data_IF_362606077337
#
_entry.id   IF_362606077337
#
_cell.length_a   1.000
_cell.length_b   1.000
_cell.length_c   1.000
_cell.angle_alpha   90.00
_cell.angle_beta   90.00
_cell.angle_gamma   90.00
#
_symmetry.space_group_name_H-M   'P 1'
#
loop_
_entity.id
_entity.type
_entity.pdbx_description
1 polymer ?
#
# COMPACT_ATOMS: atom_id res chain seq x y z
N UNK A 1 7.85 -13.87 0.20
CA UNK A 1 6.61 -13.74 0.02
C UNK A 1 5.98 -13.77 -1.08
N UNK A 2 4.88 -14.68 -1.40
CA UNK A 2 3.99 -15.26 -2.38
C UNK A 2 2.62 -14.62 -2.32
N UNK A 3 1.89 -13.56 -3.10
CA UNK A 3 0.43 -13.14 -2.75
C UNK A 3 0.06 -13.85 -4.37
N UNK A 4 -0.90 -14.64 -4.31
CA UNK A 4 -1.99 -15.33 -5.90
C UNK A 4 -2.89 -14.47 -5.75
N UNK A 5 -3.22 -13.58 -7.01
CA UNK A 5 -4.61 -13.19 -7.12
C UNK A 5 -5.16 -14.32 -8.19
N UNK A 6 -6.24 -13.85 -8.39
CA UNK A 6 -6.92 -14.99 -9.53
C UNK A 6 -6.23 -16.01 -10.79
N UNK A 7 -5.26 -14.69 -11.34
CA UNK A 7 -4.65 -15.46 -12.60
C UNK A 7 -3.28 -15.39 -12.40
N UNK A 8 -2.69 -14.88 -11.05
CA UNK A 8 -0.72 -14.23 -11.33
C UNK A 8 -0.57 -15.12 -9.85
N UNK A 9 0.53 -15.30 -9.57
CA UNK A 9 1.50 -14.83 -8.58
C UNK A 9 2.62 -13.80 -8.38
N UNK A 10 2.05 -13.31 -7.48
CA UNK A 10 3.32 -11.73 -7.33
C UNK A 10 4.03 -12.32 -6.07
N UNK A 11 5.32 -11.83 -6.62
CA UNK A 11 6.21 -11.90 -5.20
C UNK A 11 6.69 -10.87 -4.79
N UNK A 12 7.30 -10.61 -4.01
CA UNK A 12 7.30 -9.28 -2.91
C UNK A 12 8.73 -9.85 -2.63
N UNK A 13 9.75 -9.03 -2.81
CA UNK A 13 11.40 -8.58 -2.29
C UNK A 13 11.22 -7.37 -1.73
N UNK A 14 12.65 -7.81 -0.65
CA UNK A 14 12.68 -6.57 -0.15
C UNK A 14 13.76 -6.36 -0.42
N UNK A 15 13.71 -4.73 -1.07
CA UNK A 15 14.66 -4.26 -2.20
C UNK A 15 15.96 -3.85 -1.32
N UNK A 16 15.17 -3.09 0.05
CA UNK A 16 16.44 -2.37 0.50
C UNK A 16 15.64 -2.09 2.29
N UNK A 17 16.31 -1.25 2.90
CA UNK A 17 16.19 -0.69 4.31
C UNK A 17 16.84 0.59 4.21
N UNK A 18 16.10 1.72 3.85
CA UNK A 18 16.54 2.84 4.90
C UNK A 18 17.09 3.34 5.98
N UNK A 19 18.71 3.11 5.99
CA UNK A 19 19.37 3.13 7.09
C UNK A 19 18.87 4.74 7.88
N UNK A 20 18.81 5.34 6.89
CA UNK A 20 18.65 7.00 7.82
C UNK A 20 17.28 7.27 8.86
N UNK A 21 16.17 6.28 7.85
CA UNK A 21 15.20 6.60 8.11
C UNK A 21 14.89 5.36 8.89
N UNK A 22 15.08 5.09 10.27
CA UNK A 22 14.31 3.09 10.87
C UNK A 22 13.16 2.94 10.72
N UNK A 23 12.92 1.70 10.62
CA UNK A 23 11.31 1.49 10.33
C UNK A 23 10.86 1.55 9.19
N UNK A 24 12.00 2.21 7.72
CA UNK A 24 11.60 2.20 6.70
C UNK A 24 11.70 0.82 6.12
N UNK A 25 10.82 0.24 5.38
CA UNK A 25 11.55 -0.57 3.85
C UNK A 25 10.64 -0.54 3.04
N UNK A 26 11.53 -1.30 1.97
CA UNK A 26 11.21 -1.27 0.22
C UNK A 26 10.85 -2.19 -0.11
N UNK A 27 9.77 -2.50 -0.91
CA UNK A 27 9.38 -4.01 -1.35
C UNK A 27 9.26 -3.53 -3.11
N UNK A 28 9.43 -4.59 -3.56
CA UNK A 28 9.48 -4.58 -5.39
C UNK A 28 8.20 -5.73 -5.31
N UNK A 29 7.25 -5.91 -6.21
CA UNK A 29 6.27 -6.91 -6.35
C UNK A 29 6.65 -6.94 -8.08
N UNK A 30 6.92 -8.22 -8.12
CA UNK A 30 7.49 -9.01 -9.41
C UNK A 30 6.60 -9.74 -10.32
N UNK A 31 6.39 -10.21 -11.31
CA UNK A 31 5.77 -11.12 -12.13
C UNK A 31 7.14 -11.52 -13.41
N UNK A 32 7.26 -12.82 -13.34
CA UNK A 32 8.28 -13.36 -14.12
C UNK A 32 9.58 -12.52 -14.33
N UNK A 33 10.13 -12.88 -13.21
CA UNK A 33 11.65 -11.33 -12.73
C UNK A 33 11.45 -10.39 -13.35
N UNK A 34 10.28 -9.32 -13.48
CA UNK A 34 9.99 -8.56 -14.27
C UNK A 34 9.61 -7.45 -12.83
N UNK A 35 9.75 -6.11 -12.44
CA UNK A 35 9.59 -5.39 -11.31
C UNK A 35 7.96 -4.76 -12.00
N UNK A 36 6.98 -4.87 -11.37
CA UNK A 36 6.25 -4.65 -11.78
C UNK A 36 5.16 -3.00 -11.07
N UNK A 37 6.08 -2.85 -9.64
CA UNK A 37 5.81 -1.91 -9.00
C UNK A 37 6.42 -1.79 -7.94
N UNK A 38 6.59 -0.75 -7.30
CA UNK A 38 7.19 -0.41 -5.93
C UNK A 38 6.39 -0.13 -4.54
N UNK A 39 6.94 -0.24 -3.28
CA UNK A 39 6.31 0.28 -2.56
C UNK A 39 7.45 0.43 -1.27
N UNK A 40 7.33 1.63 -0.70
CA UNK A 40 7.75 1.77 0.81
C UNK A 40 7.15 2.30 1.72
N UNK A 41 7.29 1.53 2.97
CA UNK A 41 6.46 1.30 4.10
C UNK A 41 7.43 1.57 5.48
N UNK A 42 6.89 2.46 6.13
CA UNK A 42 7.12 2.60 7.70
C UNK A 42 6.23 1.64 8.80
N UNK A 43 6.66 1.48 9.77
CA UNK A 43 6.12 0.01 10.22
C UNK A 43 6.21 0.47 12.06
N UNK A 44 6.81 1.42 12.37
CA UNK A 44 6.78 1.96 13.65
C UNK A 44 6.46 3.25 14.20
N UNK A 45 6.24 4.65 13.16
CA UNK A 45 6.24 5.32 13.96
C UNK A 45 4.60 6.48 14.06
N UNK A 46 3.74 5.46 13.21
CA UNK A 46 2.74 6.14 12.79
C UNK A 46 1.22 5.18 13.53
N UNK A 47 0.74 6.51 13.83
CA UNK A 47 -0.45 5.79 14.55
C UNK A 47 -1.78 6.00 13.73
N UNK A 48 -2.77 5.18 14.14
CA UNK A 48 -4.54 5.32 13.29
C UNK A 48 -4.72 6.28 13.67
N UNK A 49 -5.28 7.19 12.64
CA UNK A 49 -6.29 8.53 12.99
C UNK A 49 -8.21 8.25 13.39
N UNK A 50 -8.16 6.45 13.14
CA UNK A 50 -9.62 5.96 13.27
C UNK A 50 -10.01 5.25 14.34
N UNK A 51 -8.41 4.71 15.06
CA UNK A 51 -8.45 4.49 16.01
C UNK A 51 -7.08 4.44 17.16
N UNK A 52 -7.11 5.50 17.59
CA UNK A 52 -6.57 6.67 18.54
C UNK A 52 -5.60 5.73 19.66
N UNK A 53 -4.20 5.38 19.55
CA UNK A 53 -3.55 4.87 20.61
C UNK A 53 -3.16 3.79 19.54
N UNK A 54 -3.53 3.33 18.36
CA UNK A 54 -3.23 2.35 17.82
C UNK A 54 -2.38 2.35 16.88
N UNK A 55 -1.17 1.51 16.47
CA UNK A 55 0.11 1.46 15.31
C UNK A 55 -0.72 1.04 13.70
N UNK A 56 -0.35 1.50 12.64
CA UNK A 56 -0.60 1.09 11.76
C UNK A 56 0.75 0.83 10.95
N UNK A 57 0.71 0.42 9.68
CA UNK A 57 1.84 0.55 9.02
C UNK A 57 1.39 1.62 8.04
N UNK A 58 2.60 2.87 7.30
CA UNK A 58 2.36 3.88 6.84
C UNK A 58 2.82 3.77 5.38
N UNK A 59 1.68 3.71 4.27
CA UNK A 59 2.67 3.12 3.34
C UNK A 59 3.16 4.82 3.09
N UNK A 60 4.25 5.40 2.55
CA UNK A 60 5.18 5.69 2.19
C UNK A 60 5.30 6.71 0.50
N UNK A 61 5.63 5.69 0.18
CA UNK A 61 5.36 5.60 -1.36
C UNK A 61 4.69 4.00 -2.04
N UNK A 62 3.90 4.32 -3.26
CA UNK A 62 3.75 3.37 -4.02
C UNK A 62 3.04 3.77 -5.26
N UNK A 63 4.04 3.22 -6.30
CA UNK A 63 4.10 3.05 -7.46
C UNK A 63 3.68 1.86 -8.35
N UNK A 64 3.30 1.92 -9.68
CA UNK A 64 3.06 1.12 -10.64
C UNK A 64 3.98 1.00 -11.66
N UNK A 65 4.44 -0.06 -12.51
CA UNK A 65 5.51 0.38 -13.44
C UNK A 65 4.96 1.14 -14.40
N UNK A 66 4.91 1.90 -15.39
CA UNK A 66 4.45 2.95 -16.68
C UNK A 66 3.41 1.73 -17.43
N UNK A 67 3.79 0.68 -17.70
CA UNK A 67 3.29 -0.09 -18.41
C UNK A 67 1.85 -0.90 -17.76
N UNK A 68 1.56 -0.43 -16.25
CA UNK A 68 0.59 -1.34 -15.93
C UNK A 68 -0.80 -0.23 -15.76
N UNK A 69 -0.31 1.37 -16.21
CA UNK A 69 -0.86 2.37 -16.16
C UNK A 69 -2.36 2.10 -17.57
N UNK A 70 -3.46 2.69 -16.55
CA UNK A 70 -4.71 2.55 -17.75
C UNK A 70 -4.14 3.46 -18.67
N UNK A 71 -3.93 4.64 -18.30
CA UNK A 71 -3.74 6.11 -19.22
C UNK A 71 -2.83 5.80 -20.33
N UNK A 72 -1.77 4.58 -20.23
CA UNK A 72 -0.23 4.52 -20.90
C UNK A 72 -0.99 3.40 -21.84
N UNK A 73 -1.43 2.60 -21.52
CA UNK A 73 -1.31 1.18 -21.90
C UNK A 73 -2.65 0.31 -21.53
N UNK A 74 -3.57 0.01 -22.65
CA UNK A 74 -4.64 -0.12 -22.66
C UNK A 74 -4.97 -1.64 -23.52
N UNK A 75 -5.67 -2.69 -22.91
CA UNK A 75 -5.28 -2.83 -21.12
C UNK A 75 -4.45 -3.29 -20.83
N UNK A 76 -3.98 -2.48 -19.61
CA UNK A 76 -2.88 -2.78 -18.62
C UNK A 76 -2.35 -4.22 -18.62
N UNK A 77 -0.98 -4.41 -19.15
CA UNK A 77 -0.36 -5.76 -19.03
C UNK A 77 -0.87 -6.23 -17.57
N UNK A 78 -0.90 -5.52 -16.41
CA UNK A 78 -1.30 -6.46 -15.10
C UNK A 78 -1.85 -5.73 -14.41
N UNK A 79 -3.01 -5.87 -14.28
CA UNK A 79 -4.01 -5.04 -13.63
C UNK A 79 -4.08 -5.53 -11.81
N UNK A 80 -3.99 -4.64 -11.19
CA UNK A 80 -4.35 -5.15 -9.93
C UNK A 80 -2.74 -5.03 -9.08
N UNK A 81 -1.77 -4.46 -9.09
CA UNK A 81 -0.49 -4.15 -8.95
C UNK A 81 -0.71 -3.47 -7.55
N UNK A 82 -1.07 -2.26 -7.83
CA UNK A 82 -1.43 -1.34 -6.20
C UNK A 82 -2.40 -2.31 -5.43
N UNK A 83 -3.29 -2.60 -5.90
CA UNK A 83 -4.20 -3.53 -4.90
C UNK A 83 -3.46 -4.65 -4.65
N UNK A 84 -2.15 -5.52 -4.83
CA UNK A 84 -1.58 -6.38 -4.39
C UNK A 84 -0.85 -5.88 -3.63
N UNK A 85 -0.20 -4.96 -3.85
CA UNK A 85 0.86 -3.77 -2.56
C UNK A 85 0.15 -3.20 -1.80
N UNK A 86 -0.91 -2.69 -2.11
CA UNK A 86 -1.87 -2.92 -0.74
C UNK A 86 -2.24 -4.25 0.28
N UNK A 87 -2.72 -5.29 -0.31
CA UNK A 87 -2.69 -6.42 0.37
C UNK A 87 -1.60 -6.82 1.26
N UNK A 88 -0.27 -6.74 0.25
CA UNK A 88 0.62 -6.99 1.16
C UNK A 88 1.14 -6.14 2.61
N UNK A 89 0.54 -4.86 2.44
CA UNK A 89 1.09 -4.02 3.18
C UNK A 89 -0.13 -4.29 4.80
N UNK A 90 -1.47 -4.66 4.46
CA UNK A 90 -2.46 -5.37 5.38
C UNK A 90 -1.81 -6.64 5.87
N UNK A 91 -1.11 -7.35 5.67
CA UNK A 91 -0.90 -8.93 5.65
C UNK A 91 0.35 -8.80 6.57
N UNK A 92 1.77 -7.65 6.37
CA UNK A 92 2.31 -6.84 7.39
C UNK A 92 1.96 -6.43 8.76
N UNK A 93 1.00 -5.54 8.49
CA UNK A 93 0.25 -4.86 9.33
C UNK A 93 -0.38 -6.15 10.59
N UNK A 94 -0.76 -6.96 10.10
CA UNK A 94 -1.61 -7.98 10.93
C UNK A 94 -0.42 -8.73 11.37
N UNK A 95 0.97 -9.04 10.52
CA UNK A 95 2.01 -9.83 11.35
C UNK A 95 2.76 -9.30 12.20
N UNK A 96 2.49 -7.76 12.49
CA UNK A 96 3.14 -6.87 13.62
C UNK A 96 2.03 -6.30 14.36
N UNK A 97 1.04 -7.27 14.35
CA UNK A 97 0.14 -7.14 15.88
C UNK A 97 -0.95 -6.08 15.50
N UNK A 98 -1.11 -5.27 13.81
CA UNK A 98 -1.44 -4.44 13.93
C UNK A 98 -2.83 -4.28 13.53
N UNK A 99 -3.09 -5.78 13.48
CA UNK A 99 -4.75 -5.98 12.70
C UNK A 99 -5.11 -5.67 11.64
N UNK A 100 -3.97 -5.11 10.79
CA UNK A 100 -4.13 -5.09 8.92
C UNK A 100 -4.72 -3.60 8.85
N UNK A 101 -3.99 -2.18 9.63
CA UNK A 101 -4.44 -1.31 9.56
C UNK A 101 -3.82 -0.59 8.94
N UNK A 102 -3.65 -0.02 7.87
CA UNK A 102 -2.78 0.75 6.81
C UNK A 102 -2.78 2.22 6.62
N UNK A 103 -2.28 2.80 6.54
CA UNK A 103 -2.71 4.68 6.13
C UNK A 103 -1.66 5.07 5.46
N UNK A 104 -2.24 5.94 4.34
CA UNK A 104 -1.54 6.62 3.31
C UNK A 104 -1.93 7.94 2.80
N UNK A 105 -1.43 8.98 2.62
CA UNK A 105 -1.68 10.37 1.77
C UNK A 105 -1.84 10.26 0.46
N UNK A 106 -2.77 10.18 -0.29
CA UNK A 106 -2.96 9.89 -2.14
C UNK A 106 -2.49 11.52 -2.73
N UNK A 107 -1.78 11.53 -3.20
CA UNK A 107 -1.31 11.77 -4.50
C UNK A 107 -2.53 12.43 -5.19
N UNK A 108 -2.61 13.90 -5.81
CA UNK A 108 -3.46 13.91 -6.33
C UNK A 108 -4.26 13.33 -7.64
N UNK A 109 -5.36 12.69 -8.10
CA UNK A 109 -5.67 12.31 -8.78
C UNK A 109 -5.96 10.74 -8.35
N UNK A 110 -5.69 10.27 -7.81
CA UNK A 110 -5.19 8.76 -7.16
C UNK A 110 -6.86 8.32 -6.09
N UNK A 111 -7.42 9.60 -5.84
CA UNK A 111 -8.16 9.26 -4.55
C UNK A 111 -9.12 8.37 -4.77
N UNK A 112 -9.56 8.41 -5.95
CA UNK A 112 -10.96 7.03 -6.55
C UNK A 112 -10.19 6.04 -6.49
N UNK A 113 -8.73 5.59 -6.46
CA UNK A 113 -8.15 4.12 -6.43
C UNK A 113 -8.27 3.70 -5.13
N UNK A 114 -7.86 4.63 -4.15
CA UNK A 114 -8.36 4.02 -2.74
C UNK A 114 -9.44 3.94 -2.31
N UNK A 115 -10.38 4.99 -2.98
CA UNK A 115 -11.81 4.33 -2.40
C UNK A 115 -12.13 2.93 -2.90
N UNK A 116 -11.84 3.26 -4.08
CA UNK A 116 -12.54 1.35 -4.44
C UNK A 116 -11.57 0.32 -4.17
N UNK A 117 -10.56 0.72 -3.23
CA UNK A 117 -9.83 -0.69 -2.60
C UNK A 117 -10.22 -0.49 -1.05
N UNK A 118 -11.50 0.44 -0.52
CA UNK A 118 -12.10 0.23 0.53
C UNK A 118 -11.49 0.43 1.64
N UNK A 119 -10.85 1.99 1.17
CA UNK A 119 -9.53 2.80 2.16
C UNK A 119 -11.22 3.67 3.02
N UNK A 120 -10.46 4.29 4.19
CA UNK A 120 -11.75 5.53 4.68
C UNK A 120 -11.18 7.13 4.29
N UNK A 121 -11.95 7.80 3.43
CA UNK A 121 -11.50 8.92 3.22
C UNK A 121 -11.64 9.29 4.32
N UNK A 122 -10.16 9.59 5.09
CA UNK A 122 -10.38 11.16 6.75
C UNK A 122 -10.59 12.26 6.07
N UNK A 123 -10.26 12.59 5.13
CA UNK A 123 -9.68 14.01 4.50
C UNK A 123 -8.83 14.71 4.24
N UNK A 124 -8.54 16.01 3.85
CA UNK A 124 -7.52 16.80 3.78
C UNK A 124 -6.45 17.07 4.99
N UNK A 125 -5.53 16.97 4.71
CA UNK A 125 -4.20 17.02 6.06
C UNK A 125 -3.69 18.07 5.47
N UNK A 126 -3.53 18.84 6.29
CA UNK A 126 -2.68 20.62 6.38
C UNK A 126 -1.21 20.46 6.26
N UNK A 127 -0.74 19.37 7.07
CA UNK A 127 0.40 18.72 7.58
C UNK A 127 1.49 18.43 6.58
N UNK A 128 0.88 18.07 4.92
CA UNK A 128 0.89 17.03 4.26
C UNK A 128 0.37 17.53 2.53
N UNK A 129 0.35 18.87 2.94
CA UNK A 129 -0.09 19.67 1.51
C UNK A 129 -1.27 19.55 1.04
N UNK A 130 -2.11 19.62 1.67
CA UNK A 130 -3.80 19.29 2.15
C UNK A 130 -4.11 17.94 0.88
N UNK A 131 -3.04 17.10 1.08
CA UNK A 131 -3.26 15.70 0.27
C UNK A 131 -4.83 14.94 1.53
N UNK A 132 -5.17 13.88 0.52
CA UNK A 132 -6.36 13.52 1.22
C UNK A 132 -5.33 12.12 1.88
N UNK A 133 -6.05 12.11 3.41
CA UNK A 133 -5.69 10.69 4.03
C UNK A 133 -6.66 9.46 3.81
N UNK A 134 -6.02 8.32 3.53
CA UNK A 134 -7.18 7.19 3.76
C UNK A 134 -6.48 6.28 4.84
N UNK A 135 -7.16 5.52 5.42
CA UNK A 135 -6.60 4.21 6.61
C UNK A 135 -7.90 3.64 6.04
N UNK A 136 -7.05 2.22 5.99
CA UNK A 136 -7.58 1.03 6.57
C UNK A 136 -7.59 0.57 7.79
N UNK A 137 -9.13 0.12 8.33
CA UNK A 137 -9.70 -0.09 9.92
C UNK A 137 -9.01 -1.74 9.56
N UNK A 138 -9.19 -2.16 10.99
CA UNK A 138 -9.06 -3.57 11.25
C UNK A 138 -9.58 -4.46 10.03
N UNK A 139 -8.63 -5.32 9.74
CA UNK A 139 -8.96 -6.72 8.67
C UNK A 139 -9.40 -7.48 9.34
N UNK A 140 -10.76 -7.86 8.78
CA UNK A 140 -11.44 -8.86 9.43
C UNK A 140 -11.67 -9.79 8.88
N UNK A 141 -11.41 -11.52 8.75
CA UNK A 141 -11.76 -12.61 8.29
C UNK A 141 -13.27 -12.52 7.92
N UNK A 142 -13.39 -12.67 6.70
CA UNK A 142 -14.82 -13.29 6.55
C UNK A 142 -15.32 -14.31 6.40
N UNK A 143 -14.86 -14.97 6.87
CA UNK A 143 -15.48 -16.66 7.76
C UNK A 143 -16.44 -16.08 8.46
#
# INVERSE_FOLDING_TARGET
LIISDSHRQWEFKLEFVINRQPNREGYAIEYEDETQGLMIIETQLHGSRLAEGQRLIYVDGIASAPWNREMIQRPPNYKGVGTALLSFARTGSLELGYNGRVGLHSLPGSEKFYDLQGMIDVGEDEDYDDLIYFEYGIWRSST
#
